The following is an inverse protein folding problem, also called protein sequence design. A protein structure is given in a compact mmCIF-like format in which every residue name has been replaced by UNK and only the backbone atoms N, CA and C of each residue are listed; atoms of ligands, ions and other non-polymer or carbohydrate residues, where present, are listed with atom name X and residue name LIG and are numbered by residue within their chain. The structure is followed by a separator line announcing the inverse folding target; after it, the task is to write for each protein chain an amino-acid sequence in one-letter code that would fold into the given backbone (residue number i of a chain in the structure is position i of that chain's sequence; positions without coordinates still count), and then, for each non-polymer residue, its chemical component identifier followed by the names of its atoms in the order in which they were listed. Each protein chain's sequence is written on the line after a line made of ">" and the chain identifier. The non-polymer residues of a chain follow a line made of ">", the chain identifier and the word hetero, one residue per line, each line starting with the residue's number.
data_IF_322943657908
#
_entry.id   IF_322943657908
#
_cell.length_a   1.000
_cell.length_b   1.000
_cell.length_c   1.000
_cell.angle_alpha   90.00
_cell.angle_beta   90.00
_cell.angle_gamma   90.00
#
_symmetry.space_group_name_H-M   'P 1'
#
loop_
_entity.id
_entity.type
_entity.pdbx_description
1 polymer ?
#
# COMPACT_ATOMS: atom_id res chain seq x y z
N UNK A 1 -0.79 -9.73 -25.04
CA UNK A 1 -1.26 -8.07 -24.36
C UNK A 1 -1.73 -8.37 -23.01
N UNK A 2 -1.01 -8.36 -22.13
CA UNK A 2 -0.92 -9.01 -20.60
C UNK A 2 -1.50 -7.85 -19.91
N UNK A 3 -2.78 -6.89 -20.10
CA UNK A 3 -3.18 -6.44 -19.24
C UNK A 3 -2.64 -7.11 -17.62
N UNK A 4 -1.91 -5.55 -17.10
CA UNK A 4 -1.16 -5.39 -15.64
C UNK A 4 -2.47 -5.53 -15.11
N UNK A 5 -2.95 -6.38 -14.14
CA UNK A 5 -3.80 -6.93 -13.55
C UNK A 5 -3.84 -5.99 -12.37
N UNK A 6 -5.15 -4.85 -12.18
CA UNK A 6 -4.76 -3.82 -11.02
C UNK A 6 -5.21 -4.60 -9.23
N UNK A 7 -4.38 -4.87 -8.69
CA UNK A 7 -5.12 -4.83 -7.46
C UNK A 7 -5.69 -3.82 -6.74
N UNK A 8 -6.62 -4.24 -5.46
CA UNK A 8 -7.11 -3.44 -5.11
C UNK A 8 -7.18 -3.21 -3.28
N UNK A 9 -6.35 -2.60 -2.39
CA UNK A 9 -7.02 -2.09 -0.62
C UNK A 9 -8.50 -1.45 -1.02
N UNK A 10 -9.37 -1.87 -0.64
CA UNK A 10 -10.57 -1.60 -0.11
C UNK A 10 -10.87 -1.05 1.07
N UNK A 11 -11.13 0.11 1.89
CA UNK A 11 -11.26 0.75 3.21
C UNK A 11 -12.29 1.02 3.16
N UNK A 12 -12.92 1.64 4.50
CA UNK A 12 -14.27 2.10 4.49
C UNK A 12 -15.82 1.62 4.56
N UNK A 13 -16.55 2.79 4.57
CA UNK A 13 -17.79 2.18 4.17
C UNK A 13 -18.51 3.15 3.71
N UNK A 14 -18.83 3.87 2.86
CA UNK A 14 -18.88 2.99 1.14
C UNK A 14 -17.13 2.30 1.30
N UNK A 15 -16.65 1.00 0.86
CA UNK A 15 -15.65 0.95 0.23
C UNK A 15 -15.18 1.52 -0.63
N UNK A 16 -13.72 2.41 -0.59
CA UNK A 16 -12.97 2.89 -1.31
C UNK A 16 -12.08 2.31 -1.89
N UNK A 17 -11.85 1.41 -3.50
CA UNK A 17 -10.68 1.19 -3.91
C UNK A 17 -9.65 2.23 -3.97
N UNK A 18 -8.23 1.24 -3.66
CA UNK A 18 -6.90 1.97 -4.38
C UNK A 18 -6.27 0.97 -4.85
N UNK A 19 -6.18 1.62 -6.01
CA UNK A 19 -5.14 0.35 -7.24
C UNK A 19 -4.02 0.52 -6.78
N UNK A 20 -3.13 -0.74 -6.61
CA UNK A 20 -1.84 -1.16 -6.22
C UNK A 20 -1.27 -1.90 -7.17
N UNK A 21 -0.20 -2.21 -7.24
CA UNK A 21 0.39 -3.49 -7.60
C UNK A 21 0.10 -4.84 -6.99
N UNK A 22 -0.44 -5.87 -7.76
CA UNK A 22 -0.42 -7.07 -6.47
C UNK A 22 0.67 -7.16 -6.00
N UNK A 23 2.29 -7.60 -6.03
CA UNK A 23 3.48 -7.01 -5.51
C UNK A 23 3.13 -6.08 -4.21
N UNK A 24 2.68 -4.88 -4.50
CA UNK A 24 3.32 -4.13 -3.67
C UNK A 24 1.92 -3.91 -2.45
N UNK A 25 0.87 -4.52 -2.95
CA UNK A 25 -0.61 -4.65 -2.04
C UNK A 25 0.01 -5.88 -1.28
N UNK A 26 0.56 -7.36 -2.00
CA UNK A 26 1.13 -7.94 -0.83
C UNK A 26 1.89 -7.82 0.36
N UNK A 27 2.96 -6.50 0.19
CA UNK A 27 3.63 -6.11 0.89
C UNK A 27 3.08 -5.55 2.32
N UNK A 28 2.42 -4.61 2.11
CA UNK A 28 1.35 -3.50 2.52
C UNK A 28 0.54 -4.21 3.27
N UNK A 29 -0.29 -5.69 3.31
CA UNK A 29 -1.06 -6.23 3.77
C UNK A 29 -0.32 -6.70 5.33
N UNK A 30 0.85 -7.17 4.56
CA UNK A 30 1.66 -7.97 5.95
C UNK A 30 2.03 -6.86 7.00
N UNK A 31 2.53 -5.52 6.41
CA UNK A 31 2.38 -4.97 7.49
C UNK A 31 1.37 -4.09 8.07
N UNK A 32 0.01 -3.47 7.05
CA UNK A 32 -0.70 -3.57 7.84
C UNK A 32 -1.15 -4.21 8.42
N UNK A 33 -1.59 -5.62 8.49
CA UNK A 33 -2.72 -6.45 9.59
C UNK A 33 -1.79 -6.40 10.80
N UNK A 34 -0.10 -6.49 10.34
CA UNK A 34 0.60 -6.48 11.70
C UNK A 34 0.68 -5.45 12.61
N UNK A 35 0.13 -4.10 12.08
CA UNK A 35 -0.14 -3.01 12.81
C UNK A 35 -1.37 -3.49 13.55
N UNK A 36 -2.53 -3.12 12.69
CA UNK A 36 -3.92 -3.44 12.99
C UNK A 36 -4.22 -4.45 14.34
N UNK A 37 -3.97 -5.75 13.93
CA UNK A 37 -3.34 -6.50 15.22
C UNK A 37 -2.66 -6.18 16.42
N UNK A 38 -2.07 -5.15 16.51
CA UNK A 38 -1.49 -4.90 18.13
C UNK A 38 -2.29 -3.62 18.11
N UNK A 39 -3.46 -3.31 17.45
CA UNK A 39 -4.60 -2.30 18.13
C UNK A 39 -3.59 -1.02 17.62
N UNK A 40 -2.43 -0.89 16.74
CA UNK A 40 -2.04 0.20 16.19
C UNK A 40 -3.02 0.85 15.29
N UNK A 41 -3.78 2.11 15.32
CA UNK A 41 -4.00 2.98 14.33
C UNK A 41 -2.80 4.00 13.47
N UNK A 42 -3.11 4.03 12.62
CA UNK A 42 -1.80 4.82 11.94
C UNK A 42 -2.68 5.46 10.24
N UNK A 43 -1.85 6.77 9.67
CA UNK A 43 -1.43 6.99 8.67
C UNK A 43 -1.30 6.00 7.28
N UNK A 44 -2.11 5.94 6.47
CA UNK A 44 -1.85 5.37 5.22
C UNK A 44 -1.79 6.77 4.20
N UNK A 45 -0.75 7.27 3.78
CA UNK A 45 -0.32 8.22 3.05
C UNK A 45 0.24 7.53 1.49
N UNK A 46 -0.90 8.26 0.59
CA UNK A 46 -0.99 7.89 -1.27
C UNK A 46 -0.56 8.96 -1.43
N UNK A 47 0.16 8.70 -2.47
CA UNK A 47 0.18 9.70 -3.84
C UNK A 47 -0.77 10.07 -4.32
N UNK A 48 -1.41 11.11 -4.71
CA UNK A 48 -2.52 11.20 -5.74
C UNK A 48 -2.55 10.91 -7.12
N UNK A 49 -3.25 10.38 -7.69
CA UNK A 49 -3.49 10.17 -9.14
C UNK A 49 -3.18 11.55 -9.83
N UNK A 50 -2.18 11.67 -11.14
CA UNK A 50 -2.30 12.55 -11.65
C UNK A 50 -3.63 12.97 -12.58
N UNK A 51 -4.52 12.35 -12.65
CA UNK A 51 -5.55 12.75 -12.91
C UNK A 51 -6.62 13.45 -12.22
N UNK A 52 -6.47 13.67 -11.15
CA UNK A 52 -6.98 14.49 -9.71
C UNK A 52 -6.81 15.60 -9.39
N UNK A 53 -5.65 16.03 -9.77
CA UNK A 53 -4.66 17.04 -9.53
C UNK A 53 -3.38 16.72 -8.40
N UNK A 54 -2.02 17.46 -8.39
CA UNK A 54 -1.16 17.37 -7.61
C UNK A 54 -1.17 17.42 -6.09
N UNK A 55 -1.57 16.41 -5.36
CA UNK A 55 -2.06 16.16 -3.66
C UNK A 55 -1.21 14.98 -3.20
N UNK A 56 -1.58 14.88 -2.32
CA UNK A 56 -1.68 13.77 -1.66
C UNK A 56 -2.65 13.23 -0.82
N UNK A 57 -3.11 11.63 -0.86
CA UNK A 57 -4.33 11.43 0.08
C UNK A 57 -3.46 10.56 1.29
N UNK A 58 -4.27 11.39 2.27
CA UNK A 58 -3.70 10.30 3.85
C UNK A 58 -5.43 9.87 4.22
N UNK A 59 -5.03 8.17 4.64
CA UNK A 59 -6.41 7.81 4.85
C UNK A 59 -6.13 6.99 6.65
N UNK A 60 -6.53 7.04 7.37
CA UNK A 60 -6.54 6.76 8.92
C UNK A 60 -7.34 5.81 8.67
N UNK A 61 -6.10 4.89 9.29
CA UNK A 61 -6.54 3.24 9.35
C UNK A 61 -6.64 2.33 10.71
N UNK A 62 -8.15 2.38 11.16
CA UNK A 62 -8.27 1.71 12.52
C UNK A 62 -8.45 -0.22 12.06
N UNK A 63 -8.69 -0.56 13.25
CA UNK A 63 -9.21 -1.90 13.00
C UNK A 63 -10.19 -2.42 13.15
N UNK A 64 -11.54 -1.61 13.61
CA UNK A 64 -12.81 -1.33 13.60
C UNK A 64 -13.32 -1.01 12.39
N UNK A 65 -12.60 -0.97 10.85
CA UNK A 65 -13.21 0.01 9.69
C UNK A 65 -12.86 -1.25 8.78
N UNK A 66 -13.99 -1.41 7.69
CA UNK A 66 -13.62 -3.06 7.21
C UNK A 66 -12.64 -2.55 6.31
N UNK A 67 -12.25 -3.33 6.06
CA UNK A 67 -10.89 -3.84 5.30
C UNK A 67 -10.76 -4.79 4.06
N UNK A 68 -10.49 -4.51 2.98
CA UNK A 68 -10.15 -6.15 2.43
C UNK A 68 -9.38 -5.76 1.28
N UNK A 69 -8.01 -6.76 0.68
CA UNK A 69 -7.78 -7.38 0.00
C UNK A 69 -7.99 -7.80 -1.27
N UNK A 70 -7.89 -7.32 -2.04
CA UNK A 70 -8.30 -8.12 -3.77
C UNK A 70 -7.41 -8.36 -4.39
N UNK A 71 -7.13 -9.18 -4.75
CA UNK A 71 -5.98 -9.52 -6.12
C UNK A 71 -6.25 -9.78 -7.22
N UNK A 72 -5.54 -9.32 -8.36
CA UNK A 72 -5.98 -9.86 -9.33
C UNK A 72 -5.21 -10.91 -10.35
N UNK A 73 -4.26 -11.59 -9.67
CA UNK A 73 -3.95 -12.91 -9.76
C UNK A 73 -4.21 -13.51 -8.59
N UNK A 74 -4.45 -15.12 -9.13
CA UNK A 74 -4.68 -16.15 -7.76
C UNK A 74 -3.17 -16.65 -7.48
N UNK A 75 -1.89 -16.09 -7.97
CA UNK A 75 -0.50 -17.02 -7.41
C UNK A 75 -0.04 -16.15 -6.26
N UNK A 76 0.57 -16.83 -5.40
CA UNK A 76 0.90 -16.15 -4.49
C UNK A 76 2.57 -15.21 -4.51
N UNK A 77 2.25 -13.78 -4.48
CA UNK A 77 3.36 -13.18 -4.55
C UNK A 77 4.35 -13.67 -3.80
N UNK A 78 5.61 -13.71 -4.36
CA UNK A 78 6.95 -13.44 -3.26
C UNK A 78 7.31 -12.72 -2.29
N UNK A 79 7.16 -12.97 -1.22
CA UNK A 79 7.43 -11.59 -0.29
C UNK A 79 9.11 -11.50 -0.38
N UNK A 80 9.52 -10.59 -0.39
CA UNK A 80 10.72 -9.56 0.49
C UNK A 80 10.96 -9.36 1.63
N UNK A 81 11.82 -9.96 2.66
CA UNK A 81 11.71 -9.57 4.25
C UNK A 81 12.16 -8.03 4.15
N UNK A 82 13.32 -8.00 3.22
CA UNK A 82 14.06 -5.98 3.07
C UNK A 82 12.88 -5.49 2.96
N UNK A 83 11.79 -5.29 2.05
CA UNK A 83 11.01 -4.16 1.82
C UNK A 83 9.87 -4.40 3.22
N UNK A 84 9.74 -5.52 3.76
CA UNK A 84 8.63 -5.13 4.79
C UNK A 84 9.47 -5.07 6.09
N UNK A 85 10.76 -4.53 6.44
CA UNK A 85 11.34 -4.27 7.02
C UNK A 85 11.15 -2.47 6.77
N UNK A 86 11.55 -2.04 5.74
CA UNK A 86 11.25 -1.01 4.94
C UNK A 86 10.12 -0.13 5.18
N UNK A 87 9.04 -1.11 4.84
CA UNK A 87 7.84 -0.29 4.94
C UNK A 87 7.42 -0.41 6.77
N UNK A 88 8.16 -1.44 7.45
CA UNK A 88 7.53 -1.65 8.99
C UNK A 88 8.16 -0.34 9.45
N UNK A 89 9.05 0.46 8.49
CA UNK A 89 10.00 1.65 9.80
C UNK A 89 9.35 2.90 8.90
N UNK A 90 8.89 3.11 7.66
CA UNK A 90 8.37 3.78 7.24
C UNK A 90 6.86 4.08 7.99
N UNK A 91 6.13 3.05 8.25
CA UNK A 91 4.84 3.11 9.11
C UNK A 91 4.76 3.86 10.49
N UNK A 92 6.04 3.64 10.95
CA UNK A 92 6.35 4.02 12.04
C UNK A 92 7.19 5.61 12.51
N UNK A 93 7.12 6.39 11.11
CA UNK A 93 7.21 7.60 10.82
C UNK A 93 6.32 8.96 10.76
N UNK A 94 5.93 9.64 11.55
CA UNK A 94 5.49 10.61 11.86
C UNK A 94 4.12 10.90 10.32
N UNK A 95 4.53 10.63 8.99
CA UNK A 95 4.43 10.68 7.80
C UNK A 95 3.36 9.56 7.67
N UNK A 96 3.31 8.19 8.24
CA UNK A 96 2.56 7.04 8.52
C UNK A 96 3.67 6.05 7.48
N UNK A 97 2.48 5.20 6.81
CA UNK A 97 3.01 4.18 5.66
C UNK A 97 2.82 4.58 4.67
N UNK A 98 3.91 4.53 3.55
CA UNK A 98 3.02 5.05 2.00
C UNK A 98 3.61 3.76 1.31
N UNK A 99 3.16 3.38 0.02
CA UNK A 99 4.03 2.74 -1.09
C UNK A 99 5.60 3.09 -1.16
N UNK A 100 6.62 1.92 -1.14
CA UNK A 100 8.00 2.71 -1.23
C UNK A 100 8.26 1.45 -2.24
N UNK A 101 9.15 1.86 -3.64
CA UNK A 101 9.65 1.30 -4.35
C UNK A 101 10.29 0.04 -3.45
N UNK A 102 9.97 -1.06 -4.17
CA UNK A 102 10.97 -2.14 -3.88
C UNK A 102 12.21 -2.46 -3.57
N UNK A 103 13.43 -2.80 -2.66
CA UNK A 103 14.40 -2.47 -2.58
C UNK A 103 15.68 -3.19 -4.30
N UNK A 104 16.10 -2.61 -4.27
CA UNK A 104 16.67 -2.35 -5.78
C UNK A 104 16.43 -2.25 -7.08
N UNK A 105 14.84 -2.25 -7.01
CA UNK A 105 14.13 -1.35 -8.52
C UNK A 105 14.95 -0.33 -8.41
N UNK A 106 14.61 -0.24 -9.93
CA UNK A 106 16.13 0.85 -10.45
C UNK A 106 14.82 2.21 -10.51
N UNK A 107 14.18 2.98 -9.65
CA UNK A 107 13.51 4.21 -9.63
C UNK A 107 14.43 4.90 -11.05
N UNK A 108 13.27 4.52 -12.24
CA UNK A 108 13.53 5.49 -13.48
C UNK A 108 13.51 6.92 -12.32
N UNK A 109 15.14 7.90 -12.97
CA UNK A 109 15.22 9.00 -12.97
C UNK A 109 14.55 9.73 -13.45
N UNK A 110 13.05 10.74 -13.09
CA UNK A 110 12.42 11.40 -13.50
C UNK A 110 12.91 12.82 -12.95
N UNK A 111 13.97 12.95 -13.44
CA UNK A 111 14.26 14.63 -13.38
C UNK A 111 15.14 15.10 -14.79
N UNK A 112 14.11 16.04 -15.03
CA UNK A 112 14.51 17.01 -16.01
C UNK A 112 13.52 17.54 -16.17
#
# INVERSE_FOLDING_TARGET
>A
MRTDAISHLLYGTPPTPIALDDRALAHLQIVIIGRLRRSEAFLLSLPADVSTGSGRKALWMHGAVPLQFSYSDSQATTIDPAWIELLARAANSPQGLAPLAEPGSVQPDHAA
#
